data_IF_457891534457
#
_entry.id   IF_457891534457
#
_cell.length_a   1.000
_cell.length_b   1.000
_cell.length_c   1.000
_cell.angle_alpha   90.00
_cell.angle_beta   90.00
_cell.angle_gamma   90.00
#
_symmetry.space_group_name_H-M   'P 1'
#
loop_
_entity.id
_entity.type
_entity.pdbx_description
1 polymer ?
#
# COMPACT_ATOMS: atom_id res chain seq x y z
N UNK A 1 8.76 6.06 13.12
CA UNK A 1 9.42 5.98 11.65
C UNK A 1 9.04 5.02 10.82
N UNK A 2 8.14 6.06 10.07
CA UNK A 2 7.25 5.88 8.46
C UNK A 2 8.74 4.99 7.77
N UNK A 3 9.13 3.71 7.97
CA UNK A 3 10.10 3.60 6.44
C UNK A 3 9.20 3.65 5.44
N UNK A 4 9.35 4.60 4.51
CA UNK A 4 9.24 4.96 3.20
C UNK A 4 9.62 4.07 2.22
N UNK A 5 9.15 3.49 1.74
CA UNK A 5 9.37 2.36 0.58
C UNK A 5 9.40 2.55 -0.58
N UNK A 6 10.09 2.70 -1.47
CA UNK A 6 9.84 2.87 -3.02
C UNK A 6 10.25 1.76 -3.82
N UNK A 7 9.61 1.27 -4.91
CA UNK A 7 9.72 0.23 -5.84
C UNK A 7 9.53 0.86 -7.18
N UNK A 8 10.17 0.56 -8.30
CA UNK A 8 10.45 0.91 -9.47
C UNK A 8 9.40 0.17 -10.61
N UNK A 9 8.67 0.28 -11.18
CA UNK A 9 7.85 -0.53 -12.18
C UNK A 9 8.51 -0.19 -13.61
N UNK A 10 8.51 -1.50 -14.24
CA UNK A 10 9.18 -1.02 -15.39
C UNK A 10 7.94 -0.03 -16.59
N UNK A 11 7.07 0.17 -16.61
CA UNK A 11 5.68 1.30 -17.04
C UNK A 11 5.58 2.23 -16.27
N UNK A 12 5.25 2.60 -15.03
CA UNK A 12 4.80 3.84 -14.46
C UNK A 12 5.74 4.60 -13.69
N UNK A 13 7.01 3.85 -13.59
CA UNK A 13 8.50 4.24 -13.01
C UNK A 13 8.02 3.79 -11.39
N UNK A 14 8.22 5.34 -10.24
CA UNK A 14 8.24 5.04 -9.18
C UNK A 14 6.99 4.74 -8.42
N UNK A 15 7.03 3.35 -7.45
CA UNK A 15 5.78 3.75 -6.84
C UNK A 15 6.27 3.98 -5.45
N UNK A 16 5.26 3.79 -4.74
CA UNK A 16 5.53 4.33 -3.50
C UNK A 16 4.49 3.28 -2.50
N UNK A 17 4.96 2.55 -1.30
CA UNK A 17 4.39 2.01 -0.74
C UNK A 17 3.79 2.16 0.46
N UNK A 18 2.23 1.75 -0.13
CA UNK A 18 0.62 2.44 1.45
C UNK A 18 0.86 1.65 2.69
N UNK A 19 0.88 0.22 1.85
CA UNK A 19 1.05 -0.67 3.36
C UNK A 19 1.45 -2.12 3.28
N UNK A 20 2.10 -2.48 4.23
CA UNK A 20 2.49 -4.12 4.37
C UNK A 20 0.67 -5.10 4.73
N UNK A 21 1.15 -5.85 3.60
CA UNK A 21 -0.69 -6.67 4.18
C UNK A 21 -0.16 -8.19 4.56
N UNK A 22 -1.16 -9.02 4.31
CA UNK A 22 -0.67 -10.57 5.27
C UNK A 22 0.11 -11.10 3.89
N UNK A 23 0.15 -12.40 4.50
CA UNK A 23 1.28 -13.61 2.70
C UNK A 23 1.79 -12.70 2.32
N UNK A 24 2.78 -11.73 2.89
CA UNK A 24 3.83 -11.33 1.98
C UNK A 24 3.81 -10.67 0.83
N UNK A 25 2.08 -9.74 1.07
CA UNK A 25 1.73 -9.07 -0.29
C UNK A 25 1.85 -7.63 0.52
N UNK A 26 2.57 -6.66 -0.36
CA UNK A 26 2.29 -5.29 -0.68
C UNK A 26 1.34 -4.44 -1.86
N UNK A 27 0.98 -3.20 -0.99
CA UNK A 27 0.25 -2.73 -1.52
C UNK A 27 1.04 -0.90 -1.76
N UNK A 28 1.02 -1.02 -3.13
CA UNK A 28 2.12 0.00 -3.91
C UNK A 28 1.07 0.89 -5.04
N UNK A 29 1.19 2.75 -4.90
CA UNK A 29 0.43 3.57 -5.60
C UNK A 29 1.76 4.02 -6.60
N UNK A 30 1.22 4.42 -7.53
CA UNK A 30 2.39 5.32 -8.17
C UNK A 30 1.85 6.79 -8.26
N UNK A 31 3.65 7.64 -7.75
CA UNK A 31 3.40 9.05 -7.29
C UNK A 31 3.46 10.06 -8.52
N UNK A 32 3.46 9.51 -9.93
CA UNK A 32 3.45 10.18 -11.60
C UNK A 32 2.54 10.43 -11.64
N UNK A 33 1.20 9.31 -11.79
CA UNK A 33 0.33 9.12 -12.82
C UNK A 33 -0.98 9.01 -11.71
N UNK A 34 -2.08 9.03 -12.89
CA UNK A 34 -3.49 8.93 -11.87
C UNK A 34 -3.39 7.94 -11.34
N UNK A 35 -3.43 7.87 -10.13
CA UNK A 35 -2.94 6.84 -8.50
C UNK A 35 -3.97 5.66 -9.11
N UNK A 36 -2.43 4.80 -9.96
CA UNK A 36 -2.84 3.51 -9.85
C UNK A 36 -2.31 2.34 -8.92
N UNK A 37 -2.94 1.77 -8.54
CA UNK A 37 -2.64 0.62 -7.51
C UNK A 37 -2.35 -0.56 -7.72
N UNK A 38 -1.03 -1.44 -7.32
CA UNK A 38 -0.37 -2.57 -7.57
C UNK A 38 -0.53 -3.32 -6.30
N UNK A 39 -1.23 -4.78 -5.99
CA UNK A 39 -0.77 -5.79 -4.97
C UNK A 39 0.26 -5.91 -5.87
N UNK A 40 1.55 -5.97 -4.76
CA UNK A 40 3.40 -6.47 -5.10
C UNK A 40 3.32 -7.58 -4.02
N UNK A 41 4.07 -8.83 -4.92
CA UNK A 41 4.23 -10.16 -4.20
C UNK A 41 5.50 -10.09 -4.61
N UNK A 42 6.45 -9.73 -3.81
CA UNK A 42 8.18 -10.36 -3.97
C UNK A 42 8.13 -11.46 -3.67
N UNK A 43 8.19 -12.56 -4.41
CA UNK A 43 8.79 -13.69 -4.62
C UNK A 43 10.49 -14.30 -4.76
N UNK A 44 10.89 -15.18 -4.25
CA UNK A 44 12.12 -15.53 -4.59
C UNK A 44 13.02 -15.65 -5.55
N UNK A 45 12.76 -15.41 -6.85
CA UNK A 45 12.80 -14.98 -8.21
C UNK A 45 12.55 -14.00 -9.08
N UNK A 46 11.05 -13.29 -8.42
CA UNK A 46 10.75 -12.35 -9.55
C UNK A 46 9.53 -11.59 -8.22
N UNK A 47 9.44 -10.48 -8.92
CA UNK A 47 8.57 -9.33 -8.15
C UNK A 47 7.18 -9.53 -8.81
N UNK A 48 5.97 -9.42 -9.01
CA UNK A 48 4.77 -9.55 -9.41
C UNK A 48 4.14 -8.38 -8.76
N UNK A 49 3.25 -7.35 -9.54
CA UNK A 49 2.74 -6.67 -10.10
C UNK A 49 1.48 -6.99 -10.61
N UNK A 50 0.27 -6.93 -9.92
CA UNK A 50 -1.11 -6.71 -10.05
C UNK A 50 -2.14 -5.80 -9.90
N UNK A 51 -2.39 -5.38 -10.96
CA UNK A 51 -3.17 -4.28 -10.80
C UNK A 51 -4.68 -4.21 -10.03
N UNK A 52 -4.73 -3.39 -9.18
CA UNK A 52 -6.11 -3.19 -8.58
C UNK A 52 -6.85 -1.89 -8.68
N UNK A 53 -8.38 -1.96 -9.00
CA UNK A 53 -9.21 -0.93 -8.67
C UNK A 53 -8.86 -0.11 -7.31
N UNK A 54 -8.45 1.21 -7.31
CA UNK A 54 -8.97 2.36 -6.05
C UNK A 54 -9.73 1.89 -5.10
N UNK A 55 -11.14 0.70 -5.63
CA UNK A 55 -11.77 0.56 -4.44
C UNK A 55 -11.57 -0.89 -3.82
N UNK A 56 -10.91 -1.54 -4.59
CA UNK A 56 -10.41 -2.64 -3.43
C UNK A 56 -9.10 -2.27 -2.80
N UNK A 57 -8.20 -1.58 -3.51
CA UNK A 57 -6.75 -0.55 -2.83
C UNK A 57 -7.60 0.21 -1.22
N UNK A 58 -8.76 0.53 -1.80
CA UNK A 58 -9.43 1.14 -0.15
C UNK A 58 -9.52 0.25 0.81
N UNK A 59 -10.79 -0.48 0.38
CA UNK A 59 -11.00 -1.85 0.38
C UNK A 59 -9.92 -2.34 1.71
N UNK A 60 -8.45 -3.13 1.30
CA UNK A 60 -7.50 -3.26 1.96
C UNK A 60 -6.85 -2.88 2.55
N UNK A 61 -6.48 -1.18 2.59
CA UNK A 61 -6.32 -0.64 3.58
C UNK A 61 -7.15 -0.29 4.58
N UNK A 62 -8.25 -0.19 4.46
CA UNK A 62 -9.18 0.28 5.84
C UNK A 62 -9.23 -1.24 6.88
N UNK A 63 -9.19 -2.41 6.10
CA UNK A 63 -9.24 -3.82 6.59
C UNK A 63 -8.04 -3.78 7.66
N UNK A 64 -6.63 -3.13 6.97
CA UNK A 64 -5.50 -3.35 7.68
C UNK A 64 -5.29 -2.51 8.75
N UNK A 65 -6.05 -1.13 8.52
CA UNK A 65 -6.26 -0.27 9.81
C UNK A 65 -7.34 -0.73 10.97
N UNK A 66 -8.09 -1.70 10.73
CA UNK A 66 -9.11 -2.66 11.78
C UNK A 66 -8.20 -3.77 12.31
N UNK A 67 -7.57 -3.88 11.35
CA UNK A 67 -6.21 -4.96 12.23
C UNK A 67 -5.65 -4.28 13.27
N UNK A 68 -4.61 -3.15 13.10
CA UNK A 68 -4.29 -2.86 13.78
C UNK A 68 -4.94 -2.29 14.91
N UNK A 69 -5.41 -1.25 14.89
CA UNK A 69 -6.52 -0.94 15.96
C UNK A 69 -6.97 -2.22 17.32
N UNK A 70 -7.44 -3.16 16.51
CA UNK A 70 -7.63 -4.15 17.10
C UNK A 70 -6.28 -5.04 18.20
N UNK A 71 -5.34 -4.82 17.53
CA UNK A 71 -3.88 -5.30 18.30
C UNK A 71 -3.09 -4.31 19.31
N UNK A 72 -3.86 -2.86 19.06
CA UNK A 72 -3.69 -1.99 19.63
C UNK A 72 -2.10 -1.15 19.75
N UNK A 73 -2.14 -1.64 18.45
CA UNK A 73 -0.32 -1.20 17.35
C UNK A 73 -0.54 0.61 16.84
N UNK A 74 -0.98 1.28 17.78
CA UNK A 74 -1.56 3.06 17.53
C UNK A 74 -0.65 4.02 16.91
N UNK A 75 0.49 3.44 17.01
CA UNK A 75 1.88 3.86 16.40
C UNK A 75 1.60 3.38 15.04
N UNK A 76 1.49 2.31 14.33
CA UNK A 76 1.26 2.07 12.67
C UNK A 76 -0.31 2.21 12.51
N UNK A 77 -0.99 1.95 13.55
CA UNK A 77 -2.17 2.82 13.33
C UNK A 77 -2.24 4.40 12.71
N UNK A 78 -1.96 5.04 13.24
CA UNK A 78 -1.84 6.68 13.37
C UNK A 78 -0.81 7.08 11.94
N UNK A 79 0.02 6.23 11.70
CA UNK A 79 0.85 6.48 10.16
C UNK A 79 -0.04 5.95 9.19
N UNK A 80 -0.40 4.85 9.09
CA UNK A 80 -1.15 4.23 8.09
C UNK A 80 -2.33 5.12 7.90
N UNK A 81 -3.63 5.94 8.83
CA UNK A 81 -4.30 6.53 9.06
C UNK A 81 -3.94 7.64 8.00
N UNK A 82 -2.81 8.78 8.58
CA UNK A 82 -2.66 9.87 7.90
C UNK A 82 -1.91 9.01 6.02
N UNK A 83 -2.07 8.01 5.76
CA UNK A 83 -0.94 7.93 4.24
C UNK A 83 -2.57 7.68 3.59
N UNK A 84 -3.56 6.81 4.30
CA UNK A 84 -4.70 6.87 4.10
C UNK A 84 -5.81 7.93 3.67
N UNK A 85 -5.60 9.18 4.07
CA UNK A 85 -6.36 10.19 4.10
C UNK A 85 -5.75 10.84 2.93
N UNK A 86 -4.01 10.76 3.07
CA UNK A 86 -3.04 11.35 1.54
C UNK A 86 -3.55 10.67 0.40
N UNK A 87 -3.85 9.77 0.64
CA UNK A 87 -4.30 8.71 -0.57
C UNK A 87 -5.66 8.60 -1.34
N UNK A 88 -6.98 8.53 -0.42
CA UNK A 88 -7.78 8.47 -0.97
C UNK A 88 -8.54 9.44 -0.61
N UNK A 89 -8.44 10.29 0.28
CA UNK A 89 -9.37 11.41 0.37
C UNK A 89 -9.69 12.45 -0.88
N UNK A 90 -9.93 12.10 -1.54
CA UNK A 90 -10.41 13.19 -3.28
C UNK A 90 -11.34 11.83 -3.94
#
# INVERSE_FOLDING_TARGET
MSNETYLNHPTFGLLYRVCLLEEHQELFTTLYAQRLFFLVTVGPKKVSFDPISRSDARLLVENRLRNLRRRSNMQEFNSLNQTYQQTFSV
#
